data_IF_279381685545
#
_entry.id   IF_279381685545
#
_cell.length_a   1.000
_cell.length_b   1.000
_cell.length_c   1.000
_cell.angle_alpha   90.00
_cell.angle_beta   90.00
_cell.angle_gamma   90.00
#
_symmetry.space_group_name_H-M   'P 1'
#
loop_
_entity.id
_entity.type
_entity.pdbx_description
1 polymer ?
#
# COMPACT_ATOMS: atom_id res chain seq x y z
N UNK A 1 21.90 14.04 -28.72
CA UNK A 1 20.50 13.39 -28.08
C UNK A 1 20.69 12.67 -26.86
N UNK A 2 20.57 13.29 -25.87
CA UNK A 2 20.58 12.83 -24.61
C UNK A 2 19.58 11.23 -23.98
N UNK A 3 20.05 10.47 -24.08
CA UNK A 3 18.81 9.73 -23.80
C UNK A 3 19.35 9.68 -22.75
N UNK A 4 17.93 10.31 -21.69
CA UNK A 4 17.53 9.99 -20.61
C UNK A 4 16.81 8.72 -19.98
N UNK A 5 17.84 7.91 -19.77
CA UNK A 5 17.39 6.57 -19.49
C UNK A 5 16.08 6.34 -18.80
N UNK A 6 15.18 5.71 -18.95
CA UNK A 6 13.90 5.57 -18.58
C UNK A 6 13.61 4.29 -17.24
N UNK A 7 15.06 4.83 -16.77
CA UNK A 7 15.54 3.85 -15.47
C UNK A 7 14.69 3.94 -14.34
N UNK A 8 14.31 4.64 -14.49
CA UNK A 8 13.08 5.26 -13.38
C UNK A 8 11.77 4.94 -12.83
N UNK A 9 11.39 4.57 -14.58
CA UNK A 9 10.42 4.24 -14.14
C UNK A 9 9.79 2.66 -14.89
N UNK A 10 11.24 2.01 -14.81
CA UNK A 10 10.63 0.64 -14.93
C UNK A 10 11.69 -0.19 -13.68
N UNK A 11 12.23 0.46 -12.62
CA UNK A 11 12.60 -0.07 -11.80
C UNK A 11 11.34 0.04 -10.26
N UNK A 12 10.74 1.50 -10.90
CA UNK A 12 9.63 1.45 -9.99
C UNK A 12 8.19 0.70 -10.05
N UNK A 13 8.28 0.21 -11.85
CA UNK A 13 7.20 -0.88 -12.02
C UNK A 13 7.85 -2.40 -11.38
N UNK A 14 9.08 -2.61 -11.24
CA UNK A 14 9.78 -3.90 -10.93
C UNK A 14 9.37 -3.88 -9.57
N UNK A 15 9.72 -2.82 -8.79
CA UNK A 15 9.47 -2.41 -7.18
C UNK A 15 7.97 -2.97 -6.83
N UNK A 16 7.04 -2.43 -7.18
CA UNK A 16 5.55 -2.83 -7.46
C UNK A 16 5.32 -4.30 -7.86
N UNK A 17 5.81 -4.55 -8.78
CA UNK A 17 5.68 -6.07 -9.21
C UNK A 17 6.50 -7.28 -8.05
N UNK A 18 7.76 -6.87 -7.33
CA UNK A 18 8.19 -7.58 -6.54
C UNK A 18 7.47 -7.66 -5.42
N UNK A 19 6.65 -6.30 -5.09
CA UNK A 19 6.32 -6.28 -3.45
C UNK A 19 4.79 -6.95 -3.53
N UNK A 20 4.44 -6.61 -4.78
CA UNK A 20 3.15 -7.77 -4.80
C UNK A 20 3.01 -8.88 -4.90
N UNK A 21 3.89 -9.73 -5.36
CA UNK A 21 4.36 -11.22 -5.35
C UNK A 21 5.15 -11.16 -3.71
N UNK A 22 5.69 -11.11 -3.08
CA UNK A 22 6.21 -10.98 -2.02
C UNK A 22 5.17 -11.08 -0.79
N UNK A 23 4.05 -10.38 -0.70
CA UNK A 23 2.86 -10.11 -0.55
C UNK A 23 1.76 -10.85 -0.61
N UNK A 24 1.76 -11.47 -2.26
CA UNK A 24 0.83 -12.63 -2.32
C UNK A 24 1.27 -13.82 -1.36
N UNK A 25 3.02 -14.00 -1.29
CA UNK A 25 3.26 -15.02 -1.12
C UNK A 25 3.44 -15.46 0.70
N UNK A 26 3.16 -13.75 1.22
CA UNK A 26 2.91 -13.72 3.00
C UNK A 26 1.23 -14.24 3.07
N UNK A 27 0.44 -13.58 1.93
CA UNK A 27 -1.08 -13.81 2.30
C UNK A 27 -1.31 -15.12 1.85
N UNK A 28 -0.68 -16.39 1.15
CA UNK A 28 -0.70 -17.95 0.58
C UNK A 28 -0.27 -18.38 1.85
N UNK A 29 0.72 -17.86 2.98
CA UNK A 29 2.20 -18.63 3.95
C UNK A 29 0.99 -18.06 5.25
N UNK A 30 -0.01 -17.34 5.48
CA UNK A 30 -0.53 -16.82 6.81
C UNK A 30 -2.04 -17.73 6.66
N UNK A 31 -2.88 -18.49 6.06
CA UNK A 31 -4.14 -18.95 5.59
C UNK A 31 -5.10 -17.73 5.74
N UNK A 32 -6.22 -18.25 5.89
CA UNK A 32 -7.42 -16.84 5.43
C UNK A 32 -7.49 -16.30 6.95
N UNK A 33 -6.42 -16.28 7.96
CA UNK A 33 -6.55 -15.20 9.18
C UNK A 33 -6.91 -14.13 8.51
N UNK A 34 -8.35 -13.29 8.74
CA UNK A 34 -9.04 -12.10 8.15
C UNK A 34 -8.27 -10.66 8.74
N UNK A 35 -7.38 -10.62 9.45
CA UNK A 35 -6.43 -9.99 10.28
C UNK A 35 -4.82 -9.63 8.71
N UNK A 36 -4.89 -10.87 8.11
CA UNK A 36 -3.90 -10.23 6.89
C UNK A 36 -4.26 -9.82 5.97
N UNK A 37 -5.65 -9.78 6.16
CA UNK A 37 -6.64 -8.99 4.59
C UNK A 37 -6.59 -7.81 5.19
N UNK A 38 -7.01 -7.51 6.33
CA UNK A 38 -6.79 -5.79 6.36
C UNK A 38 -5.25 -5.22 6.69
N UNK A 39 -4.48 -6.03 6.70
CA UNK A 39 -2.99 -5.66 6.60
C UNK A 39 -2.83 -5.10 5.44
N UNK A 40 -3.63 -5.61 4.24
CA UNK A 40 -3.51 -5.88 2.73
C UNK A 40 -3.66 -3.85 2.12
N UNK A 41 -4.44 -3.29 2.74
CA UNK A 41 -4.64 -2.19 2.40
C UNK A 41 -3.49 -0.83 2.82
N UNK A 42 -2.32 -0.92 3.76
CA UNK A 42 -1.40 -0.15 3.92
C UNK A 42 -0.15 -0.44 2.56
N UNK A 43 -0.08 -1.44 1.92
CA UNK A 43 0.32 -1.83 0.64
C UNK A 43 0.41 -0.62 -0.42
N UNK A 44 -0.82 -0.17 -0.66
CA UNK A 44 -1.42 1.00 -1.81
C UNK A 44 -0.66 2.36 -0.82
N UNK A 45 -0.87 2.71 -0.16
CA UNK A 45 0.53 4.12 0.20
C UNK A 45 1.72 3.84 0.02
N UNK A 46 2.24 2.67 0.23
CA UNK A 46 3.55 2.23 0.21
C UNK A 46 4.01 2.34 -0.91
N UNK A 47 3.33 1.56 -2.23
CA UNK A 47 3.74 1.57 -3.79
C UNK A 47 3.43 2.68 -3.83
N UNK A 48 2.36 3.65 -3.69
CA UNK A 48 1.91 5.15 -4.42
C UNK A 48 3.84 5.81 -3.63
N UNK A 49 4.10 5.98 -2.56
CA UNK A 49 5.11 6.17 -1.85
C UNK A 49 6.63 5.95 -2.75
N UNK A 50 6.55 4.58 -2.88
CA UNK A 50 8.09 4.33 -3.76
C UNK A 50 7.70 5.07 -5.13
N UNK A 51 6.87 4.72 -5.92
CA UNK A 51 6.44 5.09 -6.90
C UNK A 51 6.99 7.34 -6.80
N UNK A 52 6.27 8.06 -5.77
CA UNK A 52 6.49 8.98 -5.55
C UNK A 52 8.16 9.81 -5.67
N UNK A 53 8.87 8.31 -4.76
CA UNK A 53 10.01 8.74 -4.37
C UNK A 53 10.90 8.62 -6.03
N UNK A 54 10.80 7.90 -6.54
CA UNK A 54 11.48 7.59 -8.17
C UNK A 54 11.02 8.15 -8.89
N UNK A 55 10.02 8.92 -8.91
CA UNK A 55 9.38 9.50 -10.22
C UNK A 55 9.63 10.88 -10.21
N UNK A 56 10.30 11.54 -10.77
CA UNK A 56 11.55 12.78 -11.35
C UNK A 56 10.06 13.80 -12.26
N UNK A 57 9.57 13.41 -12.87
CA UNK A 57 8.48 13.90 -13.68
C UNK A 57 7.71 15.02 -12.93
N UNK A 58 7.07 16.03 -13.69
CA UNK A 58 5.67 16.58 -13.23
C UNK A 58 5.11 16.20 -12.27
N UNK A 59 4.85 14.57 -12.27
CA UNK A 59 3.27 13.57 -11.97
C UNK A 59 3.94 13.08 -10.68
N UNK A 60 4.95 13.39 -9.97
CA UNK A 60 5.71 13.30 -8.89
C UNK A 60 4.70 13.86 -7.58
N UNK A 61 4.01 15.27 -7.70
CA UNK A 61 2.95 15.75 -6.96
C UNK A 61 2.20 15.28 -6.68
N UNK A 62 1.54 15.00 -7.72
CA UNK A 62 0.08 13.73 -8.29
C UNK A 62 0.38 12.85 -7.15
N UNK A 63 1.58 11.74 -7.28
CA UNK A 63 1.89 10.76 -6.74
C UNK A 63 2.13 10.86 -4.92
N UNK A 64 2.70 11.57 -4.69
CA UNK A 64 2.56 12.20 -3.41
C UNK A 64 1.36 12.52 -2.63
N UNK A 65 0.01 13.19 -3.80
CA UNK A 65 -0.90 13.37 -3.02
C UNK A 65 -1.95 12.14 -2.88
N UNK A 66 -1.93 11.42 -3.93
CA UNK A 66 -2.03 10.32 -3.92
C UNK A 66 -1.78 8.88 -2.95
N UNK A 67 -0.60 9.21 -2.23
CA UNK A 67 0.38 8.36 -1.21
C UNK A 67 -0.40 8.86 0.33
N UNK A 68 -0.71 10.40 0.34
CA UNK A 68 -1.32 10.84 0.95
C UNK A 68 -2.91 10.57 1.16
N UNK A 69 -3.37 10.42 -0.13
CA UNK A 69 -5.42 9.98 0.38
C UNK A 69 -5.28 8.53 0.50
N UNK A 70 -4.63 7.80 0.10
CA UNK A 70 -4.59 6.34 0.22
C UNK A 70 -3.89 6.26 1.81
N UNK A 71 -3.42 6.92 2.03
CA UNK A 71 -2.74 6.96 3.90
C UNK A 71 -4.17 7.14 4.34
N UNK A 72 -4.54 8.08 4.29
CA UNK A 72 -5.47 8.72 5.10
C UNK A 72 -6.68 7.64 5.00
N UNK A 73 -7.01 7.40 3.94
CA UNK A 73 -8.20 5.93 4.06
C UNK A 73 -7.83 4.62 4.77
N UNK A 74 -6.50 4.19 4.62
CA UNK A 74 -6.47 3.08 5.48
C UNK A 74 -6.18 4.08 6.55
N UNK A 75 -5.79 4.77 7.06
CA UNK A 75 -5.95 5.28 8.67
C UNK A 75 -7.36 4.82 9.07
N UNK A 76 -8.61 5.75 8.44
CA UNK A 76 -10.25 5.02 8.81
C UNK A 76 -10.28 3.98 9.00
N UNK A 77 -9.98 2.92 7.82
CA UNK A 77 -10.65 1.61 7.57
C UNK A 77 -9.62 0.71 8.76
N UNK A 78 -8.75 0.78 9.53
CA UNK A 78 -7.96 0.82 10.58
C UNK A 78 -8.66 0.78 11.60
N UNK A 79 -9.37 2.36 11.60
CA UNK A 79 -9.57 2.68 13.04
C UNK A 79 -11.52 2.06 13.29
N UNK A 80 -11.94 2.08 12.22
CA UNK A 80 -13.63 1.22 11.86
C UNK A 80 -13.37 -0.25 12.36
N UNK A 81 -12.30 -0.58 11.88
CA UNK A 81 -12.25 -2.43 12.10
C UNK A 81 -12.02 -2.15 13.92
N UNK A 82 -10.73 -1.39 14.09
CA UNK A 82 -10.68 -1.71 15.73
C UNK A 82 -12.01 -0.81 16.77
N UNK A 83 -12.83 -0.28 16.45
CA UNK A 83 -14.14 0.15 17.10
C UNK A 83 -14.97 -1.22 16.66
N UNK A 84 -14.89 -2.01 15.49
CA UNK A 84 -16.04 -3.08 15.16
C UNK A 84 -15.17 -4.76 16.09
N UNK A 85 -14.30 -4.71 15.89
CA UNK A 85 -13.59 -5.76 17.11
C UNK A 85 -13.59 -5.24 18.46
N UNK A 86 -13.69 -4.19 18.88
CA UNK A 86 -14.07 -3.57 19.81
C UNK A 86 -15.06 -3.88 20.74
N UNK A 87 -16.13 -3.36 20.22
CA UNK A 87 -17.89 -3.63 20.10
C UNK A 87 -17.91 -5.04 20.27
N UNK A 88 -17.44 -6.19 19.16
CA UNK A 88 -17.74 -7.09 19.21
C UNK A 88 -17.39 -8.14 20.59
N UNK A 89 -16.02 -7.89 21.24
CA UNK A 89 -15.56 -8.28 22.02
C UNK A 89 -16.34 -7.59 23.41
N UNK A 90 -16.96 -6.68 23.31
CA UNK A 90 -18.36 -5.69 24.57
C UNK A 90 -18.99 -6.80 25.06
N UNK A 91 -19.18 -7.46 23.52
CA UNK A 91 -21.17 -7.39 23.30
C UNK A 91 -20.82 -9.19 23.68
N UNK A 92 -19.63 -9.97 23.71
CA UNK A 92 -19.48 -10.93 23.98
C UNK A 92 -19.18 -11.07 25.80
N UNK A 93 -19.23 -10.32 26.36
CA UNK A 93 -19.15 -10.48 27.69
C UNK A 93 -20.26 -9.94 28.40
#
# INVERSE_FOLDING_TARGET
>A
MKTKTNFNGTLAFFLAIANTILFYNFLYGYGNDERVASSFFIIIPIQLGLISYFEKSNKKKLFIILTIISLIIYLILAFLEAYTIGMARAYKN
#
